data_IF_386197939218
#
_entry.id   IF_386197939218
#
_cell.length_a   1.000
_cell.length_b   1.000
_cell.length_c   1.000
_cell.angle_alpha   90.00
_cell.angle_beta   90.00
_cell.angle_gamma   90.00
#
_symmetry.space_group_name_H-M   'P 1'
#
loop_
_entity.id
_entity.type
_entity.pdbx_description
1 polymer ?
#
# COMPACT_ATOMS: atom_id res chain seq x y z
N UNK A 1 -9.98 -54.47 42.20
CA UNK A 1 -10.65 -53.51 42.20
C UNK A 1 -9.13 -52.10 42.08
N UNK A 2 -8.18 -52.27 43.10
CA UNK A 2 -7.38 -51.19 42.92
C UNK A 2 -6.30 -51.14 41.51
N UNK A 3 -6.03 -52.19 40.75
CA UNK A 3 -5.30 -52.49 39.56
C UNK A 3 -6.17 -51.73 38.11
N UNK A 4 -7.80 -51.57 38.42
CA UNK A 4 -8.75 -51.10 37.46
C UNK A 4 -8.86 -49.58 37.85
N UNK A 5 -8.96 -49.33 38.85
CA UNK A 5 -9.02 -47.78 39.93
C UNK A 5 -7.65 -47.27 39.03
N UNK A 6 -6.23 -48.10 39.45
CA UNK A 6 -5.10 -47.69 38.43
C UNK A 6 -5.32 -46.56 37.30
N UNK A 7 -5.56 -48.29 36.50
CA UNK A 7 -5.43 -47.94 35.09
C UNK A 7 -6.71 -46.73 34.47
N UNK A 8 -7.66 -46.66 35.10
CA UNK A 8 -8.44 -45.55 35.00
C UNK A 8 -8.10 -44.32 35.15
N UNK A 9 -7.22 -44.39 36.26
CA UNK A 9 -6.43 -42.76 36.68
C UNK A 9 -5.45 -42.27 35.64
N UNK A 10 -4.64 -43.56 34.86
CA UNK A 10 -4.06 -43.09 34.18
C UNK A 10 -4.46 -43.27 32.95
N UNK A 11 -5.51 -43.51 32.04
CA UNK A 11 -6.08 -43.21 31.12
C UNK A 11 -6.55 -42.01 31.04
N UNK A 12 -7.32 -41.47 32.10
CA UNK A 12 -8.13 -40.27 32.37
C UNK A 12 -6.53 -38.86 32.07
N UNK A 13 -5.13 -39.21 32.48
CA UNK A 13 -4.00 -38.63 32.87
C UNK A 13 -3.57 -38.34 31.16
N UNK A 14 -3.68 -39.30 30.55
CA UNK A 14 -3.06 -39.27 28.81
C UNK A 14 -4.18 -38.93 28.32
N UNK A 15 -5.63 -38.76 28.53
CA UNK A 15 -6.51 -37.73 28.18
C UNK A 15 -6.55 -36.35 27.91
N UNK A 16 -5.97 -35.64 29.32
CA UNK A 16 -6.07 -34.55 29.64
C UNK A 16 -4.35 -33.96 28.89
N UNK A 17 -3.73 -34.37 28.27
CA UNK A 17 -2.73 -34.02 27.74
C UNK A 17 -3.13 -33.08 26.15
N UNK A 18 -4.11 -33.75 25.79
CA UNK A 18 -4.80 -32.95 24.46
C UNK A 18 -5.13 -31.78 24.64
N UNK A 19 -4.26 -30.59 25.15
CA UNK A 19 -4.51 -29.09 25.03
C UNK A 19 -4.31 -28.68 23.81
N UNK A 20 -5.53 -28.66 23.25
CA UNK A 20 -6.34 -27.75 22.33
C UNK A 20 -5.45 -26.71 22.31
N UNK A 21 -4.04 -26.46 21.72
CA UNK A 21 -3.48 -25.45 21.40
C UNK A 21 -4.71 -24.48 20.49
N UNK A 22 -4.74 -23.85 20.64
CA UNK A 22 -5.76 -22.98 19.55
C UNK A 22 -4.70 -22.25 18.37
N UNK A 23 -5.00 -22.54 17.09
CA UNK A 23 -4.69 -22.45 16.06
C UNK A 23 -3.28 -21.37 15.92
N UNK A 24 -1.97 -21.46 15.67
CA UNK A 24 -1.56 -20.09 15.72
C UNK A 24 -1.50 -19.61 14.79
N UNK A 25 -2.16 -17.71 14.32
CA UNK A 25 -2.37 -17.03 13.12
C UNK A 25 -0.97 -16.92 13.13
N UNK A 26 -0.28 -16.81 11.76
CA UNK A 26 1.10 -15.77 11.54
C UNK A 26 0.33 -15.21 10.32
N UNK A 27 0.72 -13.59 10.18
CA UNK A 27 0.50 -12.83 9.76
C UNK A 27 1.87 -12.38 9.04
N UNK A 28 2.37 -12.46 7.62
CA UNK A 28 3.10 -11.61 6.83
C UNK A 28 2.82 -10.19 6.59
N UNK A 29 3.47 -9.54 6.72
CA UNK A 29 3.52 -7.61 6.66
C UNK A 29 4.59 -7.24 5.63
N UNK A 30 4.51 -7.29 4.32
CA UNK A 30 5.19 -6.66 3.35
C UNK A 30 5.11 -5.18 2.72
N UNK A 31 6.12 -4.52 3.21
CA UNK A 31 5.45 -3.09 2.71
C UNK A 31 6.84 -2.61 2.29
N UNK A 32 7.08 -1.78 1.23
CA UNK A 32 8.21 -0.63 0.69
C UNK A 32 8.96 0.01 1.64
N UNK A 33 10.24 -0.10 1.88
CA UNK A 33 11.29 0.84 2.69
C UNK A 33 10.95 2.25 2.82
N UNK A 34 10.85 3.19 3.95
CA UNK A 34 10.89 4.23 4.30
C UNK A 34 11.85 5.50 3.64
N UNK A 35 11.04 5.46 2.26
CA UNK A 35 12.04 6.08 0.96
C UNK A 35 11.43 8.12 1.12
N UNK A 36 9.56 7.77 1.23
CA UNK A 36 9.11 9.64 2.00
C UNK A 36 8.54 9.43 2.94
N UNK A 37 7.45 10.44 3.60
CA UNK A 37 7.05 10.96 4.18
C UNK A 37 5.97 9.37 4.42
N UNK A 38 5.03 9.42 3.73
CA UNK A 38 3.88 8.45 3.68
C UNK A 38 4.57 7.00 3.94
N UNK A 39 5.55 6.12 3.23
CA UNK A 39 6.07 5.43 3.16
C UNK A 39 6.40 5.08 4.98
N UNK A 40 7.09 6.18 5.37
CA UNK A 40 7.67 6.34 6.83
C UNK A 40 6.39 6.23 7.72
N UNK A 41 5.78 6.57 7.68
CA UNK A 41 4.53 6.93 8.36
C UNK A 41 3.84 5.38 8.50
N UNK A 42 3.82 4.60 7.28
CA UNK A 42 2.91 3.73 7.30
C UNK A 42 3.67 2.69 7.31
N UNK A 43 5.70 2.52 7.75
CA UNK A 43 6.22 1.92 8.31
C UNK A 43 5.99 1.55 9.98
N UNK A 44 5.64 3.04 10.33
CA UNK A 44 5.68 3.84 12.17
C UNK A 44 4.62 2.93 12.74
N UNK A 45 3.33 2.67 12.23
CA UNK A 45 2.28 2.09 12.01
C UNK A 45 2.45 0.96 11.72
N UNK A 46 2.25 0.35 11.37
CA UNK A 46 2.43 -0.96 11.17
C UNK A 46 3.92 -1.88 12.06
N UNK A 47 4.82 -1.61 12.76
CA UNK A 47 4.98 -1.18 13.75
C UNK A 47 4.86 -1.53 14.86
N UNK A 48 3.89 -0.61 14.88
CA UNK A 48 3.29 0.39 16.65
C UNK A 48 2.05 -0.77 16.79
N UNK A 49 0.99 -0.90 15.71
CA UNK A 49 0.07 -1.97 15.33
C UNK A 49 0.58 -3.41 15.90
N UNK A 50 1.33 -4.19 15.18
CA UNK A 50 2.02 -5.65 15.09
C UNK A 50 2.69 -5.44 16.65
N UNK A 51 3.17 -4.39 17.14
CA UNK A 51 3.58 -4.25 18.78
C UNK A 51 2.21 -4.54 19.91
N UNK A 52 1.14 -3.69 19.32
CA UNK A 52 0.15 -3.58 20.10
C UNK A 52 -0.71 -4.73 19.66
N UNK A 53 -0.90 -5.21 19.38
CA UNK A 53 -1.63 -6.94 18.58
C UNK A 53 -1.12 -7.92 19.44
N UNK A 54 0.41 -7.72 19.23
CA UNK A 54 1.04 -9.37 19.79
C UNK A 54 1.24 -8.95 21.63
N UNK A 55 1.07 -8.10 22.08
CA UNK A 55 0.61 -8.01 23.65
C UNK A 55 -0.89 -8.25 23.86
N UNK A 56 -1.37 -8.23 22.78
CA UNK A 56 -3.53 -8.45 23.30
C UNK A 56 -3.12 -10.00 22.61
N UNK A 57 -2.61 -10.58 21.76
CA UNK A 57 -3.09 -12.05 21.27
C UNK A 57 -1.58 -12.60 21.38
N UNK A 58 -1.51 -13.60 21.84
CA UNK A 58 0.05 -14.61 22.08
C UNK A 58 -0.16 -15.29 21.07
N UNK A 59 -1.53 -15.39 20.66
CA UNK A 59 -1.51 -16.75 20.01
C UNK A 59 -1.11 -16.41 18.09
N UNK A 60 -0.85 -14.70 18.09
CA UNK A 60 -0.51 -13.78 16.56
C UNK A 60 0.48 -14.09 16.46
N UNK A 61 1.29 -14.13 15.43
CA UNK A 61 2.50 -14.33 15.43
C UNK A 61 2.48 -13.27 13.70
N UNK A 62 3.38 -12.01 13.76
CA UNK A 62 3.88 -11.52 12.64
C UNK A 62 5.23 -11.37 12.30
N UNK A 63 5.08 -11.20 10.91
CA UNK A 63 6.43 -11.33 10.09
C UNK A 63 6.65 -9.78 9.27
N UNK A 64 7.23 -8.72 9.94
CA UNK A 64 7.32 -7.71 9.24
C UNK A 64 8.58 -7.86 8.18
N UNK A 65 7.93 -7.53 7.06
CA UNK A 65 9.63 -7.46 5.48
C UNK A 65 9.54 -5.88 5.25
N UNK A 66 10.57 -5.48 4.73
CA UNK A 66 10.71 -4.26 4.05
C UNK A 66 11.29 -4.10 2.81
N UNK A 67 10.78 -3.84 1.68
CA UNK A 67 11.58 -3.95 0.22
C UNK A 67 11.61 -2.62 0.19
N UNK A 68 12.96 -2.34 -0.72
CA UNK A 68 13.62 -1.33 -1.62
C UNK A 68 13.10 -1.44 -3.13
N UNK A 69 12.30 -2.51 -3.72
CA UNK A 69 12.50 -2.51 -4.96
C UNK A 69 11.21 -3.69 -5.09
N UNK A 70 10.46 -3.74 -6.08
CA UNK A 70 9.54 -4.69 -6.31
C UNK A 70 10.27 -5.97 -6.54
N UNK A 71 11.22 -6.15 -6.94
CA UNK A 71 12.07 -7.28 -7.10
C UNK A 71 12.11 -8.08 -5.73
N UNK A 72 12.76 -7.02 -4.90
CA UNK A 72 13.12 -7.66 -3.29
C UNK A 72 11.69 -8.36 -2.57
N UNK A 73 10.28 -7.26 -2.77
CA UNK A 73 9.35 -7.41 -2.47
C UNK A 73 8.78 -8.82 -2.80
N UNK A 74 8.54 -9.15 -3.79
CA UNK A 74 8.13 -10.50 -4.94
C UNK A 74 9.07 -11.68 -3.91
N UNK A 75 10.45 -11.87 -3.69
CA UNK A 75 11.18 -12.86 -2.65
C UNK A 75 10.87 -12.44 -1.80
N UNK A 76 10.88 -11.39 -0.74
CA UNK A 76 9.88 -11.26 0.39
C UNK A 76 8.81 -12.47 0.65
N UNK A 77 8.18 -11.76 -0.36
CA UNK A 77 6.34 -12.28 -0.35
C UNK A 77 6.78 -14.22 -0.05
N UNK A 78 7.67 -14.46 -1.18
CA UNK A 78 8.08 -15.95 -1.16
C UNK A 78 8.65 -16.60 -0.04
N UNK A 79 9.44 -15.59 0.71
CA UNK A 79 9.78 -16.27 1.98
C UNK A 79 8.84 -16.40 2.83
N UNK A 80 8.03 -15.27 3.08
CA UNK A 80 6.82 -15.25 3.64
C UNK A 80 5.55 -16.50 3.85
N UNK A 81 5.32 -16.85 2.59
CA UNK A 81 4.59 -18.05 1.80
C UNK A 81 5.59 -19.44 2.63
N UNK A 82 6.68 -19.66 2.28
CA UNK A 82 7.75 -20.39 3.00
C UNK A 82 7.72 -20.69 4.52
N UNK A 83 7.44 -19.73 5.39
CA UNK A 83 7.06 -19.30 6.58
C UNK A 83 5.71 -19.76 7.03
N UNK A 84 4.67 -19.77 6.06
CA UNK A 84 3.53 -20.34 6.14
C UNK A 84 2.62 -19.83 6.60
N UNK A 85 2.31 -18.38 6.17
CA UNK A 85 1.95 -17.42 6.48
C UNK A 85 0.12 -17.39 6.41
N UNK A 86 -1.22 -17.11 7.17
CA UNK A 86 -2.54 -17.74 7.01
C UNK A 86 -3.17 -16.47 6.93
N UNK A 87 -1.74 -15.83 6.29
CA UNK A 87 -2.78 -13.76 6.41
C UNK A 87 -1.61 -12.95 5.65
N UNK A 88 -1.45 -12.49 4.61
CA UNK A 88 -0.99 -11.28 3.79
C UNK A 88 -1.36 -9.71 4.17
N UNK A 89 -0.68 -9.26 4.73
CA UNK A 89 -0.71 -7.40 4.65
C UNK A 89 -0.12 -6.75 3.85
N UNK A 90 -0.52 -6.25 2.62
CA UNK A 90 0.56 -6.02 1.73
C UNK A 90 -0.12 -4.78 1.17
N UNK A 91 1.41 -3.77 1.23
CA UNK A 91 1.80 -2.38 0.54
C UNK A 91 2.28 -2.75 -0.89
N UNK A 92 1.33 -3.03 -1.94
CA UNK A 92 2.77 -2.83 -2.91
C UNK A 92 3.07 -2.21 -3.00
N UNK A 93 5.14 -2.22 -3.66
CA UNK A 93 6.05 -1.27 -4.06
C UNK A 93 5.15 -0.41 -5.35
N UNK A 94 5.30 -1.46 -6.57
CA UNK A 94 4.65 -1.44 -7.85
C UNK A 94 2.97 -2.12 -8.13
N UNK A 95 1.87 -1.45 -8.69
CA UNK A 95 0.94 -2.44 -8.74
C UNK A 95 1.37 -3.62 -9.42
N UNK A 96 1.99 -3.23 -10.81
CA UNK A 96 2.19 -4.45 -11.85
C UNK A 96 2.82 -5.43 -11.39
N UNK A 97 4.39 -5.15 -10.94
CA UNK A 97 5.37 -6.96 -10.65
C UNK A 97 5.12 -6.87 -9.31
N UNK A 98 4.01 -6.62 -8.65
CA UNK A 98 3.55 -7.05 -7.37
C UNK A 98 2.38 -8.44 -7.87
N UNK A 99 1.32 -7.98 -8.49
CA UNK A 99 0.19 -9.12 -8.66
C UNK A 99 0.43 -10.14 -9.15
N UNK A 100 1.61 -10.74 -9.83
CA UNK A 100 1.06 -11.54 -9.95
C UNK A 100 1.88 -13.01 -8.65
N UNK A 101 2.74 -12.27 -7.64
CA UNK A 101 3.19 -13.30 -6.75
C UNK A 101 1.49 -13.18 -5.53
N UNK A 102 1.26 -12.01 -5.60
CA UNK A 102 0.08 -11.72 -4.82
C UNK A 102 -0.64 -12.66 -4.93
N UNK A 103 -1.19 -12.78 -6.26
CA UNK A 103 -2.42 -13.96 -7.08
C UNK A 103 -1.95 -15.26 -6.94
N UNK A 104 -0.88 -15.74 -6.65
CA UNK A 104 -0.10 -17.05 -5.96
C UNK A 104 -0.53 -17.00 -4.85
N UNK A 105 -0.43 -16.37 -3.49
CA UNK A 105 -0.45 -15.99 -2.40
C UNK A 105 -2.37 -16.32 -2.28
N UNK A 106 -3.13 -15.72 -2.87
CA UNK A 106 -4.63 -15.91 -2.89
C UNK A 106 -5.01 -17.11 -3.86
N UNK A 107 -4.12 -17.72 -4.90
CA UNK A 107 -4.64 -18.83 -4.71
C UNK A 107 -4.43 -19.97 -3.91
N UNK A 108 -3.12 -19.94 -3.65
CA UNK A 108 -3.64 -20.71 -2.20
C UNK A 108 -3.80 -20.52 -1.22
N UNK A 109 -5.09 -19.54 -0.60
CA UNK A 109 -5.75 -19.81 0.16
C UNK A 109 -5.85 -18.79 1.21
N UNK A 110 -4.11 -18.21 1.02
CA UNK A 110 -3.66 -17.46 2.20
C UNK A 110 -5.21 -16.19 2.28
N UNK A 111 -5.50 -15.57 3.07
CA UNK A 111 -6.24 -14.05 3.39
C UNK A 111 -5.32 -13.18 3.02
N UNK A 112 -5.32 -12.09 1.75
CA UNK A 112 -5.15 -11.06 1.50
C UNK A 112 -5.71 -9.75 1.49
N UNK A 113 -4.76 -9.04 2.49
CA UNK A 113 -5.54 -7.48 2.55
C UNK A 113 -4.24 -6.67 1.93
N UNK A 114 -5.12 -6.04 0.91
CA UNK A 114 -3.80 -4.81 0.47
C UNK A 114 -4.14 -3.38 0.78
N UNK A 115 -3.27 -2.76 0.92
CA UNK A 115 -3.32 -1.42 1.72
C UNK A 115 -2.90 0.26 0.79
N UNK A 116 -3.39 0.80 0.61
CA UNK A 116 -3.18 2.15 0.07
C UNK A 116 -2.61 1.96 -1.50
N UNK A 117 -1.40 1.14 -2.18
CA UNK A 117 -1.66 1.12 -3.70
C UNK A 117 -2.37 -0.38 -4.32
N UNK A 118 -3.16 -0.47 -4.84
CA UNK A 118 -4.03 -1.29 -5.15
C UNK A 118 -3.06 -2.36 -6.72
N UNK A 119 -3.92 -3.55 -6.41
CA UNK A 119 -3.30 -4.70 -7.59
C UNK A 119 -3.67 -4.55 -8.52
N UNK A 120 -3.17 -4.61 -9.76
CA UNK A 120 -4.21 -4.54 -11.53
C UNK A 120 -5.17 -5.60 -11.49
N UNK A 121 -5.17 -6.60 -10.56
CA UNK A 121 -6.12 -7.66 -10.55
C UNK A 121 -6.83 -7.50 -9.52
N UNK A 122 -8.07 -8.09 -8.89
CA UNK A 122 -8.75 -7.72 -7.72
C UNK A 122 -8.41 -9.76 -6.92
N UNK A 123 -6.95 -9.56 -6.46
CA UNK A 123 -6.65 -10.64 -5.92
C UNK A 123 -6.50 -10.35 -4.64
N UNK A 124 -7.33 -9.65 -3.84
CA UNK A 124 -7.26 -9.48 -2.21
C UNK A 124 -8.71 -9.64 -1.86
N UNK A 125 -8.47 -9.78 -0.81
CA UNK A 125 -9.99 -10.15 0.24
C UNK A 125 -10.34 -8.88 0.73
N UNK A 126 -9.36 -7.54 0.91
CA UNK A 126 -9.55 -6.41 1.28
C UNK A 126 -8.74 -5.90 0.43
N UNK A 127 -9.35 -4.43 0.20
CA UNK A 127 -8.87 -3.26 -0.26
C UNK A 127 -9.37 -2.43 0.73
N UNK A 128 -8.01 -1.79 1.22
CA UNK A 128 -8.03 -0.65 1.99
C UNK A 128 -6.91 0.61 1.83
N UNK A 129 -7.92 1.66 0.68
CA UNK A 129 -7.24 2.67 0.78
C UNK A 129 -8.04 4.11 0.58
N UNK A 130 -7.81 5.18 0.46
CA UNK A 130 -8.09 6.39 0.33
C UNK A 130 -9.39 6.47 -0.95
N UNK A 131 -10.43 8.04 -0.97
CA UNK A 131 -10.30 8.12 -2.01
C UNK A 131 -9.88 8.57 -3.07
N UNK A 132 -9.16 8.36 -3.77
CA UNK A 132 -7.97 8.54 -4.65
C UNK A 132 -8.79 8.81 -6.17
N UNK A 133 -9.48 8.91 -6.44
CA UNK A 133 -10.47 9.64 -7.48
C UNK A 133 -11.16 10.37 -6.69
N UNK A 134 -11.78 10.83 -5.02
CA UNK A 134 -12.17 11.90 -4.87
C UNK A 134 -10.78 13.15 -4.97
N UNK A 135 -9.26 12.57 -4.37
CA UNK A 135 -8.35 13.70 -4.59
C UNK A 135 -8.03 14.11 -5.96
N UNK A 136 -8.53 13.30 -6.90
CA UNK A 136 -8.10 13.63 -8.31
C UNK A 136 -9.26 14.90 -8.81
N UNK A 137 -10.97 14.58 -8.37
CA UNK A 137 -11.41 15.45 -8.86
C UNK A 137 -11.31 16.47 -7.79
N UNK A 138 -11.63 16.74 -7.02
CA UNK A 138 -10.98 18.37 -6.15
C UNK A 138 -9.98 19.02 -6.37
N UNK A 139 -8.58 18.05 -6.32
CA UNK A 139 -7.64 18.66 -6.96
C UNK A 139 -7.63 19.77 -8.26
N UNK A 140 -8.57 18.89 -9.59
CA UNK A 140 -8.80 19.57 -10.71
C UNK A 140 -9.76 21.13 -10.22
N UNK A 141 -10.98 21.00 -10.12
CA UNK A 141 -11.76 21.75 -9.55
C UNK A 141 -11.09 23.06 -8.56
N UNK A 142 -10.17 22.33 -8.10
CA UNK A 142 -9.15 23.71 -6.64
C UNK A 142 -8.98 24.68 -8.08
N UNK A 143 -7.63 23.77 -8.64
CA UNK A 143 -6.70 24.53 -9.52
C UNK A 143 -7.66 25.06 -10.62
N UNK A 144 -8.66 24.55 -11.55
CA UNK A 144 -9.32 25.68 -12.45
C UNK A 144 -9.82 26.91 -11.21
N UNK A 145 -10.07 26.48 -10.58
CA UNK A 145 -10.65 28.05 -9.53
C UNK A 145 -9.98 29.08 -9.21
N UNK A 146 -8.71 28.44 -8.82
CA UNK A 146 -7.42 29.22 -8.62
C UNK A 146 -6.94 29.75 -10.04
N UNK A 147 -6.91 29.38 -11.24
CA UNK A 147 -6.54 29.48 -12.69
C UNK A 147 -7.46 30.30 -13.18
N UNK A 148 -8.62 30.88 -12.62
CA UNK A 148 -9.90 31.77 -13.08
C UNK A 148 -10.41 31.31 -14.06
N UNK A 149 -9.94 29.57 -14.65
CA UNK A 149 -10.92 28.51 -15.38
C UNK A 149 -9.78 28.66 -16.67
N UNK A 150 -8.24 29.20 -17.27
CA UNK A 150 -7.65 29.39 -17.93
C UNK A 150 -6.49 29.43 -17.59
N UNK A 151 -5.36 28.70 -18.10
CA UNK A 151 -3.87 28.51 -17.91
C UNK A 151 -3.38 27.71 -18.79
N UNK A 152 -2.25 27.39 -18.78
CA UNK A 152 -1.19 26.53 -19.05
C UNK A 152 -0.78 25.53 -17.72
N UNK A 153 -0.68 24.33 -17.76
CA UNK A 153 -0.27 23.46 -16.28
C UNK A 153 0.76 22.47 -16.86
N UNK A 154 1.53 22.26 -15.97
CA UNK A 154 2.53 21.18 -16.29
C UNK A 154 1.62 19.97 -15.13
N UNK A 155 1.89 18.26 -15.11
CA UNK A 155 1.58 17.66 -14.53
C UNK A 155 2.83 16.92 -13.87
N UNK A 156 3.26 16.48 -12.73
CA UNK A 156 4.04 16.00 -12.16
C UNK A 156 3.46 14.59 -11.34
N UNK A 157 3.32 13.46 -12.19
CA UNK A 157 2.85 12.38 -12.02
C UNK A 157 3.79 11.34 -10.56
N UNK A 158 2.52 10.69 -9.59
CA UNK A 158 3.31 9.70 -8.93
C UNK A 158 4.37 8.71 -9.16
N UNK A 159 4.49 7.07 -8.37
CA UNK A 159 4.74 6.20 -8.88
C UNK A 159 3.74 5.62 -9.97
N UNK A 160 4.28 4.61 -11.36
CA UNK A 160 2.92 3.98 -11.73
C UNK A 160 2.30 2.98 -10.96
N UNK A 161 1.26 3.63 -10.60
CA UNK A 161 0.53 2.23 -9.51
C UNK A 161 -1.08 2.67 -9.91
N UNK A 162 -2.26 1.75 -9.65
CA UNK A 162 -3.23 1.78 -10.06
C UNK A 162 -3.88 3.36 -8.84
N UNK A 163 -3.32 3.72 -7.77
CA UNK A 163 -3.89 5.41 -7.05
C UNK A 163 -3.44 6.14 -7.67
N UNK A 164 -2.09 6.04 -8.26
CA UNK A 164 -1.39 7.61 -9.14
C UNK A 164 -2.40 7.41 -10.34
N UNK A 165 -2.64 6.19 -11.32
CA UNK A 165 -3.87 6.15 -12.65
C UNK A 165 -5.53 6.82 -12.13
N UNK A 166 -5.57 6.53 -11.02
CA UNK A 166 -7.21 6.99 -10.18
C UNK A 166 -7.22 8.26 -10.49
N UNK A 167 -6.17 8.89 -9.20
CA UNK A 167 -5.85 10.54 -9.27
C UNK A 167 -5.67 10.95 -10.46
N UNK A 168 -5.25 10.74 -11.56
CA UNK A 168 -5.03 11.17 -12.95
C UNK A 168 -5.66 11.28 -13.99
N UNK A 169 -6.77 9.82 -13.64
CA UNK A 169 -7.62 10.02 -14.61
C UNK A 169 -8.94 10.64 -13.97
N UNK A 170 -9.49 10.70 -12.84
CA UNK A 170 -10.28 11.77 -12.41
C UNK A 170 -9.92 13.47 -12.02
N UNK A 171 -8.35 13.31 -11.79
CA UNK A 171 -8.16 14.66 -13.01
C UNK A 171 -8.56 15.38 -14.20
N UNK A 172 -8.41 14.65 -14.77
CA UNK A 172 -8.09 14.54 -16.44
C UNK A 172 -9.54 14.72 -17.19
N UNK A 173 -10.55 13.74 -16.20
CA UNK A 173 -12.22 13.97 -16.62
C UNK A 173 -12.78 15.46 -16.18
N UNK A 174 -12.30 15.90 -14.63
CA UNK A 174 -12.89 16.69 -14.37
C UNK A 174 -11.96 18.30 -15.20
N UNK A 175 -11.35 18.25 -15.90
CA UNK A 175 -10.38 18.86 -16.85
C UNK A 175 -10.78 19.41 -17.99
N UNK A 176 -11.82 18.37 -18.28
CA UNK A 176 -12.38 18.21 -19.52
C UNK A 176 -13.32 19.39 -19.48
N UNK A 177 -13.77 19.92 -18.52
CA UNK A 177 -14.71 20.65 -18.45
C UNK A 177 -14.27 22.37 -18.13
N UNK A 178 -13.29 22.17 -18.69
CA UNK A 178 -11.74 23.72 -18.31
C UNK A 178 -11.48 23.34 -20.11
N UNK A 179 -11.90 23.33 -21.03
CA UNK A 179 -11.11 23.51 -21.91
C UNK A 179 -9.73 24.47 -22.45
N UNK A 180 -10.40 25.80 -21.55
CA UNK A 180 -9.48 26.52 -21.47
C UNK A 180 -7.83 26.74 -20.75
N UNK A 181 -7.86 25.61 -19.68
CA UNK A 181 -6.81 24.54 -19.31
C UNK A 181 -6.22 24.01 -20.32
N UNK A 182 -4.49 24.14 -20.08
CA UNK A 182 -3.95 23.26 -21.30
C UNK A 182 -3.15 22.83 -20.12
N UNK A 183 -3.06 21.27 -20.30
CA UNK A 183 -2.09 20.26 -19.84
C UNK A 183 -0.48 20.45 -20.78
N UNK A 184 0.40 21.16 -20.56
CA UNK A 184 1.59 20.86 -21.47
C UNK A 184 2.37 19.63 -21.40
N UNK A 185 2.34 19.07 -20.67
CA UNK A 185 3.45 18.21 -20.22
C UNK A 185 2.66 17.14 -18.80
N UNK A 186 3.31 15.95 -18.62
CA UNK A 186 2.69 15.17 -17.76
C UNK A 186 3.71 14.06 -17.42
N UNK A 187 4.67 14.31 -16.59
CA UNK A 187 5.89 13.08 -16.16
C UNK A 187 5.32 12.22 -15.01
N UNK A 188 5.95 11.13 -15.11
CA UNK A 188 6.55 10.58 -13.59
C UNK A 188 7.62 10.86 -12.64
N UNK A 189 7.35 11.69 -11.31
CA UNK A 189 8.32 12.14 -11.12
C UNK A 189 8.70 11.43 -9.54
N UNK A 190 7.58 10.22 -10.09
CA UNK A 190 7.80 8.78 -8.51
C UNK A 190 7.92 9.29 -7.06
N UNK A 191 6.61 10.35 -6.90
CA UNK A 191 6.41 11.04 -5.75
C UNK A 191 7.85 11.13 -4.87
N UNK A 192 9.17 11.15 -5.79
CA UNK A 192 10.65 11.99 -5.60
C UNK A 192 10.63 13.05 -5.39
N UNK A 193 11.00 14.09 -4.35
CA UNK A 193 11.24 15.20 -4.16
C UNK A 193 12.59 15.82 -5.17
N UNK A 194 13.37 14.79 -5.34
CA UNK A 194 14.42 14.86 -6.23
C UNK A 194 14.35 14.95 -8.03
N UNK A 195 13.57 14.30 -7.86
CA UNK A 195 13.00 13.70 -9.33
C UNK A 195 11.99 14.68 -9.71
N UNK A 196 11.30 15.29 -8.99
CA UNK A 196 10.15 16.60 -9.20
C UNK A 196 10.76 17.85 -9.22
N UNK A 197 11.51 18.09 -9.12
CA UNK A 197 13.07 19.64 -9.34
C UNK A 197 13.78 19.23 -10.34
N UNK A 198 13.72 17.82 -10.43
CA UNK A 198 14.47 18.11 -12.27
C UNK A 198 14.03 18.30 -13.66
N UNK A 199 12.65 17.40 -12.95
CA UNK A 199 11.68 17.39 -14.27
C UNK A 199 11.14 19.13 -14.34
N UNK A 200 10.95 19.28 -13.10
CA UNK A 200 10.24 21.10 -12.97
C UNK A 200 11.51 21.94 -13.46
N UNK A 201 12.50 21.68 -13.39
CA UNK A 201 13.67 22.55 -14.27
C UNK A 201 13.82 22.41 -15.73
N UNK A 202 13.29 20.63 -15.82
CA UNK A 202 12.94 20.96 -17.79
C UNK A 202 12.47 21.51 -18.15
N UNK A 203 10.85 21.81 -17.79
CA UNK A 203 9.86 22.48 -17.97
C UNK A 203 10.07 23.91 -17.71
N UNK A 204 10.47 24.36 -16.85
CA UNK A 204 10.90 25.57 -16.70
C UNK A 204 11.90 26.54 -17.81
N UNK A 205 12.62 25.66 -18.25
CA UNK A 205 13.74 26.03 -19.84
C UNK A 205 12.95 26.10 -20.80
N UNK A 206 11.64 24.48 -21.15
CA UNK A 206 11.11 24.14 -22.28
C UNK A 206 9.80 24.80 -22.60
N UNK A 207 9.47 25.62 -21.74
CA UNK A 207 7.96 26.33 -21.52
C UNK A 207 8.36 27.61 -21.35
N UNK A 208 8.01 28.81 -22.24
CA UNK A 208 7.81 29.85 -21.68
C UNK A 208 7.09 30.51 -20.65
N UNK A 209 6.01 30.17 -20.69
CA UNK A 209 5.37 30.29 -19.42
C UNK A 209 4.15 29.14 -18.99
N UNK A 210 4.43 28.57 -17.82
CA UNK A 210 3.75 27.38 -16.76
C UNK A 210 2.90 28.35 -15.81
N UNK A 211 1.47 28.59 -15.76
CA UNK A 211 0.44 29.45 -14.90
C UNK A 211 0.35 28.32 -13.55
N UNK A 212 0.88 27.14 -13.70
CA UNK A 212 0.73 26.32 -12.50
C UNK A 212 1.09 25.09 -12.80
N UNK A 213 1.99 23.67 -11.77
CA UNK A 213 2.51 22.79 -11.55
C UNK A 213 1.85 22.21 -11.02
N UNK A 214 0.51 20.84 -10.97
CA UNK A 214 0.30 19.68 -10.60
C UNK A 214 0.85 18.65 -10.22
N UNK A 215 1.34 18.82 -8.84
CA UNK A 215 2.13 17.12 -8.31
C UNK A 215 1.03 16.67 -7.92
N UNK A 216 1.10 14.79 -7.86
CA UNK A 216 0.39 13.93 -7.74
C UNK A 216 0.74 14.00 -6.42
N UNK A 217 1.18 14.93 -4.98
CA UNK A 217 1.49 14.40 -4.17
C UNK A 217 0.37 14.39 -2.71
N UNK A 218 0.36 13.85 -1.70
CA UNK A 218 -0.53 14.10 -0.79
C UNK A 218 -0.18 15.19 0.34
N UNK A 219 -0.89 16.05 0.43
CA UNK A 219 -0.77 17.28 1.24
C UNK A 219 0.59 17.30 2.14
N UNK A 220 0.85 18.43 2.40
CA UNK A 220 2.06 18.75 3.63
C UNK A 220 1.16 17.53 4.78
N UNK A 221 2.43 16.74 5.18
CA UNK A 221 2.18 16.24 7.03
C UNK A 221 2.37 17.80 7.65
N UNK A 222 1.43 18.02 8.81
CA UNK A 222 1.94 18.94 9.86
C UNK A 222 3.32 18.68 9.85
N UNK A 223 4.88 19.41 10.22
CA UNK A 223 5.39 19.20 10.84
C UNK A 223 5.42 18.48 12.28
N UNK A 224 5.93 17.43 13.07
CA UNK A 224 5.83 17.25 14.22
C UNK A 224 6.35 18.09 15.50
#
# INVERSE_FOLDING_TARGET
>A
MKKALLMVLVVTLLLSSFAFSAPKIRIGVSIPTADHGWTGGINWWAQKAIKEWQAKDPDVTFFLVTADSPAKQVADVEDLMVKGIDALVILAHDSAPLTPIVEKVYNEGIFVVSVDRGLTKPVEHVYVAGDNPGLGRVSAEWMAKELNYKGSIVVLEGIPCVINSERVDAFNEVKKKYPNIKILDSQPAYWSTQKGLEIMENYLQKYDKIDAGKAVRRGREPAP
#
